data_IF_947426632550
#
_entry.id   IF_947426632550
#
_cell.length_a   1.000
_cell.length_b   1.000
_cell.length_c   1.000
_cell.angle_alpha   90.00
_cell.angle_beta   90.00
_cell.angle_gamma   90.00
#
_symmetry.space_group_name_H-M   'P 1'
#
loop_
_entity.id
_entity.type
_entity.pdbx_description
1 polymer ?
#
# COMPACT_ATOMS: atom_id res chain seq x y z
N UNK A 1 2.11 43.24 32.90
CA UNK A 1 2.15 42.62 31.65
C UNK A 1 3.06 41.26 31.58
N UNK A 2 2.61 39.93 32.56
CA UNK A 2 2.72 38.91 32.47
C UNK A 2 1.94 38.10 32.44
N UNK A 3 0.69 38.09 32.23
CA UNK A 3 -0.58 37.36 31.20
C UNK A 3 -0.61 37.08 29.98
N UNK A 4 -0.06 38.07 29.01
CA UNK A 4 -0.31 37.88 27.63
C UNK A 4 1.07 36.90 27.00
N UNK A 5 2.06 36.72 27.92
CA UNK A 5 2.91 35.58 27.68
C UNK A 5 3.03 34.13 27.84
N UNK A 6 2.40 34.34 29.13
CA UNK A 6 2.12 33.20 29.87
C UNK A 6 1.45 32.52 28.20
N UNK A 7 -0.31 32.99 28.16
CA UNK A 7 -1.39 32.65 27.43
C UNK A 7 -0.53 31.96 25.83
N UNK A 8 0.81 33.37 25.41
CA UNK A 8 1.46 32.69 24.18
C UNK A 8 1.76 31.40 24.53
N UNK A 9 2.52 31.11 25.50
CA UNK A 9 3.65 29.91 25.54
C UNK A 9 2.38 28.55 25.90
N UNK A 10 1.21 28.81 26.71
CA UNK A 10 0.68 27.65 27.06
C UNK A 10 0.00 27.39 25.56
N UNK A 11 -0.99 28.08 24.40
CA UNK A 11 -0.92 28.02 23.10
C UNK A 11 0.48 27.39 21.91
N UNK A 12 1.26 27.60 22.55
CA UNK A 12 2.54 27.44 21.69
C UNK A 12 2.58 25.53 22.41
N UNK A 13 2.74 25.35 22.98
CA UNK A 13 2.58 23.85 24.33
C UNK A 13 1.67 23.31 23.56
N UNK A 14 -0.23 24.07 23.29
CA UNK A 14 -1.02 22.95 23.35
C UNK A 14 -0.83 22.28 21.86
N UNK A 15 -0.21 23.72 20.89
CA UNK A 15 -0.03 23.37 19.47
C UNK A 15 1.07 22.44 19.39
N UNK A 16 1.60 22.44 19.87
CA UNK A 16 2.83 21.57 20.00
C UNK A 16 2.76 19.77 20.24
N UNK A 17 1.79 20.29 21.55
CA UNK A 17 1.09 18.86 21.95
C UNK A 17 0.03 18.21 21.07
N UNK A 18 -0.65 19.26 20.55
CA UNK A 18 -1.71 18.86 19.32
C UNK A 18 -1.30 17.84 17.65
N UNK A 19 0.34 18.67 17.65
CA UNK A 19 1.21 18.75 16.66
C UNK A 19 1.87 17.12 16.86
N UNK A 20 1.81 16.83 18.20
CA UNK A 20 2.44 15.46 19.02
C UNK A 20 1.57 13.97 17.73
N UNK A 21 -0.01 14.71 18.62
CA UNK A 21 -0.72 13.63 19.02
C UNK A 21 -1.59 13.38 17.34
N UNK A 22 -1.47 14.46 16.41
CA UNK A 22 -2.00 14.36 15.13
C UNK A 22 -0.94 13.66 14.43
N UNK A 23 0.48 13.80 14.28
CA UNK A 23 1.46 12.81 13.92
C UNK A 23 1.60 11.65 14.26
N UNK A 24 0.72 10.91 15.24
CA UNK A 24 0.79 9.46 15.57
C UNK A 24 -0.24 9.08 15.05
N UNK A 25 -1.15 8.60 14.09
CA UNK A 25 -1.97 8.22 13.61
C UNK A 25 -0.93 6.93 12.25
N UNK A 26 -0.43 5.64 12.85
CA UNK A 26 0.00 4.76 12.60
C UNK A 26 -1.16 4.40 11.56
N UNK A 27 -1.31 3.80 10.09
CA UNK A 27 -2.04 3.72 9.38
C UNK A 27 -1.64 1.58 9.69
N UNK A 28 -2.80 0.86 9.74
CA UNK A 28 -2.82 -1.02 9.34
C UNK A 28 -3.06 -0.77 7.96
N UNK A 29 -1.63 -1.81 7.49
CA UNK A 29 -2.16 -2.57 6.07
C UNK A 29 -3.58 -3.40 6.24
N UNK A 30 -4.40 -2.79 4.57
CA UNK A 30 -5.32 -4.17 4.81
C UNK A 30 -5.18 -5.40 4.57
N UNK A 31 -4.19 -5.82 4.18
CA UNK A 31 -3.75 -6.87 3.63
C UNK A 31 -2.87 -7.81 4.72
N UNK A 32 -2.63 -9.02 4.52
CA UNK A 32 -1.02 -9.63 5.48
C UNK A 32 -0.60 -10.31 4.38
N UNK A 33 0.72 -10.20 3.90
CA UNK A 33 1.53 -10.53 3.07
C UNK A 33 2.86 -11.41 3.96
N UNK A 34 3.15 -12.64 3.28
CA UNK A 34 4.33 -13.20 3.81
C UNK A 34 5.30 -11.88 3.42
N UNK A 35 6.49 -12.45 4.66
CA UNK A 35 7.46 -11.46 4.57
C UNK A 35 7.82 -9.88 4.63
N UNK A 36 6.06 -9.65 5.08
CA UNK A 36 5.71 -8.35 5.52
C UNK A 36 6.36 -8.00 6.95
N UNK A 37 6.99 -6.52 6.85
CA UNK A 37 7.53 -5.92 7.79
C UNK A 37 6.64 -5.48 9.22
N UNK A 38 5.57 -6.14 9.40
CA UNK A 38 4.88 -5.90 10.19
C UNK A 38 5.63 -5.50 12.07
N UNK A 39 6.01 -6.75 11.99
CA UNK A 39 6.44 -6.92 13.58
C UNK A 39 8.11 -5.70 13.66
N UNK A 40 8.28 -5.64 12.49
CA UNK A 40 9.52 -4.25 12.35
C UNK A 40 8.71 -3.21 11.83
N UNK A 41 7.72 -2.44 11.67
CA UNK A 41 7.36 -1.29 11.05
C UNK A 41 7.96 -0.37 12.21
N UNK A 42 7.52 -0.31 13.17
CA UNK A 42 7.87 0.36 14.23
C UNK A 42 8.96 1.08 14.35
N UNK A 43 10.24 0.14 14.86
CA UNK A 43 11.64 -0.07 14.61
C UNK A 43 12.09 0.33 13.01
N UNK A 44 11.90 0.74 12.20
CA UNK A 44 12.19 0.96 10.73
C UNK A 44 12.04 2.32 10.74
N UNK A 45 10.58 2.43 11.34
CA UNK A 45 10.09 3.80 10.95
C UNK A 45 10.89 5.00 11.68
N UNK A 46 11.28 4.66 12.76
CA UNK A 46 12.27 5.58 13.74
C UNK A 46 13.63 5.76 13.16
N UNK A 47 14.16 5.01 12.38
CA UNK A 47 15.16 5.23 11.42
C UNK A 47 15.09 5.54 10.12
N UNK A 48 13.54 5.70 9.63
CA UNK A 48 13.67 6.87 8.73
C UNK A 48 13.90 8.09 8.75
N UNK A 49 15.20 8.61 8.21
CA UNK A 49 15.60 10.23 8.16
C UNK A 49 14.41 10.96 7.60
N UNK A 50 14.67 12.45 8.29
CA UNK A 50 13.63 12.99 7.27
C UNK A 50 14.02 13.45 5.68
N UNK A 51 12.83 13.15 4.91
CA UNK A 51 12.45 12.84 3.86
C UNK A 51 11.26 13.54 3.26
N UNK A 52 11.37 14.19 1.81
CA UNK A 52 10.31 14.35 0.43
C UNK A 52 9.77 13.53 0.04
N UNK A 53 10.73 12.80 -0.01
CA UNK A 53 10.25 11.15 -1.18
C UNK A 53 10.45 10.21 -0.43
N UNK A 54 9.56 8.86 0.00
CA UNK A 54 9.58 8.23 0.35
C UNK A 54 9.12 7.03 -1.14
N UNK A 55 10.08 6.15 -1.07
CA UNK A 55 9.80 5.05 -2.08
C UNK A 55 10.06 3.36 -1.65
N UNK A 56 8.48 2.90 -1.46
CA UNK A 56 8.94 1.62 -1.58
C UNK A 56 8.95 0.48 -2.48
N UNK A 57 10.42 0.05 -3.25
CA UNK A 57 10.53 -0.70 -4.01
C UNK A 57 9.83 -2.00 -4.09
N UNK A 58 9.58 -2.48 -2.79
CA UNK A 58 8.99 -3.94 -2.26
C UNK A 58 8.08 -3.53 -1.47
N UNK A 59 7.27 -3.28 -2.04
CA UNK A 59 6.12 -2.34 -1.25
C UNK A 59 4.72 -3.54 -0.94
N UNK A 60 4.94 -4.99 -1.26
CA UNK A 60 4.02 -5.89 -0.43
C UNK A 60 2.97 -5.37 -0.06
N UNK A 61 2.67 -5.47 1.50
CA UNK A 61 1.52 -5.32 2.72
C UNK A 61 1.37 -4.18 2.78
N UNK A 62 2.84 -2.90 2.49
CA UNK A 62 2.71 -1.56 2.65
C UNK A 62 3.23 -1.41 4.49
N UNK A 63 3.29 -2.33 5.04
CA UNK A 63 3.41 -2.03 6.15
C UNK A 63 4.18 -0.90 6.98
N UNK A 64 5.36 -0.42 6.56
CA UNK A 64 6.50 0.86 6.67
C UNK A 64 5.30 2.16 6.12
N UNK A 65 5.69 2.10 5.21
CA UNK A 65 4.56 2.82 4.07
C UNK A 65 3.60 3.61 4.93
N UNK A 66 2.52 2.76 5.63
CA UNK A 66 1.45 3.10 6.11
C UNK A 66 1.94 3.68 7.87
N UNK A 67 2.77 2.92 8.21
CA UNK A 67 3.43 3.22 9.54
C UNK A 67 3.95 4.84 9.41
N UNK A 68 4.71 4.75 8.64
CA UNK A 68 5.28 5.81 8.97
C UNK A 68 4.51 7.40 8.88
N UNK A 69 5.79 8.77 9.22
CA UNK A 69 4.74 9.92 9.47
C UNK A 69 4.82 10.07 7.57
N UNK A 70 3.41 10.84 7.27
CA UNK A 70 3.23 11.04 6.03
C UNK A 70 4.30 12.02 5.09
N UNK A 71 5.10 11.87 4.07
CA UNK A 71 5.74 12.45 3.21
C UNK A 71 4.89 13.45 1.76
N UNK A 72 5.55 14.32 1.49
CA UNK A 72 5.11 14.91 0.29
C UNK A 72 4.61 13.82 -0.85
N UNK A 73 5.59 13.07 -1.34
CA UNK A 73 5.99 12.11 -2.40
C UNK A 73 5.81 10.59 -2.02
N UNK A 74 5.16 9.90 -2.26
CA UNK A 74 5.06 8.55 -1.74
C UNK A 74 5.04 7.47 -2.82
N UNK A 75 5.76 6.73 -3.03
CA UNK A 75 5.66 5.63 -4.12
C UNK A 75 5.52 4.42 -3.45
N UNK A 76 4.73 3.77 -3.83
CA UNK A 76 4.53 2.34 -3.74
C UNK A 76 5.10 1.41 -5.31
N UNK A 77 5.67 0.83 -5.11
CA UNK A 77 6.35 -0.32 -5.81
C UNK A 77 6.42 -1.82 -5.72
N UNK A 78 5.79 -2.79 -6.68
CA UNK A 78 5.57 -3.85 -6.33
C UNK A 78 5.83 -4.87 -7.65
N UNK A 79 6.70 -5.99 -7.84
CA UNK A 79 6.33 -6.71 -9.13
C UNK A 79 5.02 -7.37 -8.96
N UNK A 80 4.62 -7.66 -8.26
CA UNK A 80 2.79 -7.93 -8.18
C UNK A 80 1.74 -6.75 -8.60
N UNK A 81 1.55 -6.97 -9.62
CA UNK A 81 0.61 -5.58 -10.53
C UNK A 81 -0.50 -6.14 -9.88
N UNK A 82 -1.37 -7.27 -9.51
CA UNK A 82 -2.60 -7.25 -8.50
C UNK A 82 -2.54 -6.59 -7.37
N UNK A 83 -1.27 -6.96 -6.59
CA UNK A 83 -0.90 -6.00 -5.46
C UNK A 83 -1.32 -4.44 -5.71
N UNK A 84 -0.53 -4.25 -6.93
CA UNK A 84 -0.69 -2.58 -6.97
C UNK A 84 -1.92 -2.10 -7.67
N UNK A 85 -2.54 -3.10 -8.33
CA UNK A 85 -3.82 -2.73 -8.93
C UNK A 85 -5.02 -2.66 -7.37
N UNK A 86 -4.65 -3.44 -6.36
CA UNK A 86 -5.47 -3.24 -5.18
C UNK A 86 -5.45 -2.43 -4.50
N UNK A 87 -4.26 -1.95 -4.39
CA UNK A 87 -4.25 -0.41 -3.85
C UNK A 87 -4.67 0.42 -4.50
N UNK A 88 -4.69 0.76 -5.92
CA UNK A 88 -5.28 1.51 -6.85
C UNK A 88 -6.73 1.64 -6.19
N UNK A 89 -7.26 0.51 -6.11
CA UNK A 89 -8.47 0.92 -6.17
C UNK A 89 -9.14 1.31 -4.50
N UNK A 90 -8.21 0.89 -3.50
CA UNK A 90 -8.45 1.46 -2.40
C UNK A 90 -8.61 3.16 -2.33
N UNK A 91 -7.46 3.39 -3.47
CA UNK A 91 -6.77 4.97 -3.05
C UNK A 91 -8.80 5.49 -3.35
N UNK A 92 -9.19 4.68 -4.64
CA UNK A 92 -10.56 5.81 -4.99
C UNK A 92 -11.59 5.28 -3.90
N UNK A 93 -12.53 6.67 -3.52
CA UNK A 93 -13.80 6.12 -2.16
C UNK A 93 -14.44 4.92 -3.00
N UNK A 94 -15.22 5.58 -4.12
CA UNK A 94 -16.31 4.67 -4.48
C UNK A 94 -16.08 3.13 -4.81
N UNK A 95 -14.68 2.69 -5.51
CA UNK A 95 -14.28 1.96 -6.02
C UNK A 95 -14.10 0.67 -4.46
N UNK A 96 -13.61 1.82 -3.46
CA UNK A 96 -13.10 1.16 -2.11
C UNK A 96 -14.34 0.71 -1.54
N UNK A 97 -15.40 1.53 -1.49
CA UNK A 97 -17.35 1.18 -0.71
C UNK A 97 -17.52 0.28 -1.60
N UNK A 98 -17.45 0.42 -2.99
CA UNK A 98 -18.10 -1.19 -3.76
C UNK A 98 -17.54 -2.53 -3.39
N UNK A 99 -15.87 -2.95 -3.09
CA UNK A 99 -14.91 -3.59 -2.76
C UNK A 99 -15.60 -4.01 -1.52
N UNK A 100 -16.11 -2.94 -0.70
CA UNK A 100 -16.13 -3.38 0.77
C UNK A 100 -17.31 -3.92 0.74
N UNK A 101 -18.44 -3.76 0.41
CA UNK A 101 -19.44 -4.33 0.38
C UNK A 101 -19.79 -5.65 -0.96
N UNK A 102 -19.16 -6.10 -1.37
CA UNK A 102 -18.69 -7.05 -2.37
C UNK A 102 -18.04 -8.14 -1.54
N UNK A 103 -16.91 -7.44 -0.38
CA UNK A 103 -16.45 -8.54 0.58
C UNK A 103 -17.46 -8.96 2.33
N UNK A 104 -18.24 -7.90 1.71
CA UNK A 104 -19.04 -8.30 3.01
C UNK A 104 -20.60 -9.30 2.88
N UNK A 105 -20.42 -9.07 1.33
CA UNK A 105 -21.47 -10.23 1.25
C UNK A 105 -21.27 -11.43 0.49
N UNK A 106 -20.09 -11.70 0.58
CA UNK A 106 -19.70 -12.44 -0.68
C UNK A 106 -20.05 -13.91 0.08
N UNK A 107 -20.54 -14.89 -0.11
CA UNK A 107 -20.81 -16.61 -0.24
C UNK A 107 -19.41 -16.72 0.25
N UNK A 108 -19.17 -17.29 1.52
CA UNK A 108 -18.10 -18.13 1.60
C UNK A 108 -18.20 -19.50 0.91
N UNK A 109 -17.94 -20.25 -0.04
CA UNK A 109 -18.12 -21.58 -0.48
C UNK A 109 -16.55 -22.32 -1.48
N UNK A 110 -16.51 -23.58 -0.94
CA UNK A 110 -15.39 -24.16 -2.09
C UNK A 110 -15.48 -23.97 -3.32
N UNK A 111 -16.94 -24.01 -4.02
CA UNK A 111 -17.26 -24.02 -5.15
C UNK A 111 -16.50 -22.31 -5.84
N UNK A 112 -17.08 -20.93 -5.45
CA UNK A 112 -16.64 -19.97 -5.41
C UNK A 112 -15.12 -20.04 -5.48
N UNK A 113 -14.29 -20.32 -4.75
CA UNK A 113 -13.22 -20.23 -4.60
C UNK A 113 -12.52 -21.04 -5.77
N UNK A 114 -12.85 -21.79 -5.82
CA UNK A 114 -12.41 -22.70 -7.48
C UNK A 114 -12.73 -21.77 -8.92
N UNK A 115 -13.74 -21.13 -8.67
CA UNK A 115 -14.51 -20.11 -9.69
C UNK A 115 -13.62 -19.37 -10.26
N UNK A 116 -13.45 -18.03 -9.18
CA UNK A 116 -12.12 -17.18 -8.72
C UNK A 116 -10.94 -17.38 -9.49
N UNK A 117 -10.24 -18.41 -8.62
CA UNK A 117 -8.97 -18.91 -8.91
C UNK A 117 -8.84 -18.87 -10.36
N UNK A 118 -9.79 -19.67 -11.26
CA UNK A 118 -9.73 -20.27 -12.27
C UNK A 118 -10.24 -19.06 -13.30
N UNK A 119 -11.15 -18.03 -12.91
CA UNK A 119 -11.07 -17.01 -13.92
C UNK A 119 -9.73 -16.16 -13.60
N UNK A 120 -9.11 -16.38 -12.49
CA UNK A 120 -8.12 -15.30 -12.50
C UNK A 120 -6.78 -15.65 -13.69
N UNK A 121 -6.67 -17.26 -12.96
CA UNK A 121 -5.74 -17.91 -13.93
C UNK A 121 -5.87 -17.76 -15.31
N UNK A 122 -7.03 -17.57 -16.25
CA UNK A 122 -7.34 -17.17 -17.12
C UNK A 122 -6.87 -15.96 -17.75
N UNK A 123 -6.77 -14.93 -17.03
CA UNK A 123 -6.59 -13.66 -16.96
C UNK A 123 -4.78 -13.32 -16.39
N UNK A 124 -4.23 -13.97 -16.16
CA UNK A 124 -2.90 -14.11 -15.79
C UNK A 124 -1.57 -14.55 -17.01
N UNK A 125 -2.55 -15.77 -17.38
CA UNK A 125 -2.47 -16.31 -18.72
C UNK A 125 -2.39 -15.02 -20.28
N UNK A 126 -3.49 -14.71 -20.48
CA UNK A 126 -4.12 -13.29 -21.59
C UNK A 126 -2.84 -12.47 -20.93
N UNK A 127 -2.92 -11.77 -19.81
CA UNK A 127 -1.60 -10.69 -19.59
C UNK A 127 0.26 -11.04 -19.55
N UNK A 128 -0.08 -12.48 -20.05
CA UNK A 128 1.88 -12.83 -20.19
C UNK A 128 1.65 -13.05 -21.29
N UNK A 129 0.48 -13.31 -22.16
CA UNK A 129 0.78 -13.62 -23.69
C UNK A 129 0.94 -12.14 -24.50
N UNK A 130 0.25 -10.89 -23.65
CA UNK A 130 0.38 -9.49 -24.13
C UNK A 130 2.16 -9.11 -23.57
N UNK A 131 2.74 -9.46 -22.52
CA UNK A 131 4.21 -9.07 -22.37
C UNK A 131 4.48 -10.54 -22.83
N UNK A 132 4.98 -11.30 -23.33
CA UNK A 132 5.50 -12.15 -23.53
C UNK A 132 5.88 -12.33 -25.26
N UNK A 133 5.75 -11.26 -26.27
CA UNK A 133 6.64 -10.86 -27.45
C UNK A 133 7.49 -9.88 -27.45
N UNK A 134 8.93 -10.57 -27.12
CA UNK A 134 10.08 -10.39 -26.91
C UNK A 134 10.97 -11.45 -27.16
N UNK A 135 11.62 -11.35 -28.22
CA UNK A 135 12.83 -12.96 -28.71
C UNK A 135 12.16 -13.80 -28.99
N UNK A 136 12.15 -14.65 -29.58
CA UNK A 136 12.45 -15.78 -30.03
C UNK A 136 12.48 -15.67 -31.63
N UNK A 137 13.89 -15.31 -32.50
CA UNK A 137 14.13 -15.45 -33.41
C UNK A 137 14.81 -17.14 -33.48
N UNK A 138 14.04 -17.57 -34.32
CA UNK A 138 13.77 -18.87 -35.31
C UNK A 138 14.88 -18.83 -35.47
N UNK A 139 16.22 -19.12 -35.14
CA UNK A 139 17.15 -19.69 -35.60
C UNK A 139 16.98 -21.15 -36.50
N UNK A 140 17.18 -21.23 -38.07
CA UNK A 140 17.80 -22.40 -38.55
C UNK A 140 16.36 -23.02 -39.19
N UNK A 141 16.50 -22.30 -40.82
CA UNK A 141 17.00 -23.34 -41.82
C UNK A 141 16.99 -23.14 -43.41
N UNK A 142 18.11 -22.81 -43.54
CA UNK A 142 18.35 -22.71 -45.34
C UNK A 142 18.63 -23.89 -45.16
N UNK A 143 17.59 -24.37 -46.35
CA UNK A 143 17.90 -25.31 -47.32
C UNK A 143 17.07 -25.18 -48.63
#
# INVERSE_FOLDING_TARGET
MIGFWHLKLIRMLWVMVLHIEYMSISLKSPINRIGGKHFLKDWLVQHIPQHTLYCEVFGGAGHVLFSKIPSRVEVLNDIDGHLINFFRVLQHPEKREKLIDALKYMPYSRSLWEEIRDKMRGRDTATVGILGKGGEEKAGSIE
#
